data_IF_474096438396
#
_entry.id   IF_474096438396
#
_cell.length_a   1.000
_cell.length_b   1.000
_cell.length_c   1.000
_cell.angle_alpha   90.00
_cell.angle_beta   90.00
_cell.angle_gamma   90.00
#
_symmetry.space_group_name_H-M   'P 1'
#
loop_
_entity.id
_entity.type
_entity.pdbx_description
1 polymer ?
#
# COMPACT_ATOMS: atom_id res chain seq x y z
N UNK A 1 -23.41 -9.11 -4.41
CA UNK A 1 -22.72 -7.67 -5.07
C UNK A 1 -21.37 -7.97 -5.89
N UNK A 2 -21.33 -8.95 -7.03
CA UNK A 2 -20.22 -9.24 -7.20
C UNK A 2 -19.71 -8.05 -7.75
N UNK A 3 -18.19 -7.25 -6.58
CA UNK A 3 -17.67 -6.17 -7.14
C UNK A 3 -17.10 -6.40 -8.12
N UNK A 4 -17.49 -5.64 -9.43
CA UNK A 4 -16.46 -5.66 -10.71
C UNK A 4 -15.21 -5.25 -10.50
N UNK A 5 -14.18 -5.67 -10.85
CA UNK A 5 -13.16 -6.50 -10.73
C UNK A 5 -12.16 -5.04 -11.27
N UNK A 6 -12.18 -3.67 -10.57
CA UNK A 6 -11.11 -2.79 -11.49
C UNK A 6 -10.21 -3.37 -11.17
N UNK A 7 -9.19 -3.04 -12.39
CA UNK A 7 -7.77 -3.72 -12.61
C UNK A 7 -6.50 -4.35 -11.47
N UNK A 8 -5.75 -4.34 -11.49
CA UNK A 8 -5.06 -4.56 -10.17
C UNK A 8 -4.27 -3.44 -10.04
N UNK A 9 -4.89 -2.24 -9.42
CA UNK A 9 -4.39 -0.45 -9.32
C UNK A 9 -4.14 -0.66 -7.68
N UNK A 10 -3.05 0.32 -8.24
CA UNK A 10 -2.77 0.56 -6.65
C UNK A 10 -2.90 1.90 -6.52
N UNK A 11 -3.49 2.83 -5.34
CA UNK A 11 -4.32 1.68 -4.35
C UNK A 11 -5.37 1.46 -4.83
N UNK A 12 -6.12 0.02 -4.19
CA UNK A 12 -7.16 -0.78 -4.79
C UNK A 12 -8.27 -0.14 -4.45
N UNK A 13 -9.24 0.11 -4.92
CA UNK A 13 -10.53 0.55 -4.80
C UNK A 13 -11.11 0.14 -3.17
N UNK A 14 -10.72 -0.95 -2.49
CA UNK A 14 -11.09 -1.56 -1.06
C UNK A 14 -9.98 -0.94 -0.05
N UNK A 15 -9.26 -0.29 -0.81
CA UNK A 15 -8.11 0.44 -0.05
C UNK A 15 -8.98 2.39 0.71
N UNK A 16 -9.64 2.78 -0.03
CA UNK A 16 -10.47 3.81 -0.21
C UNK A 16 -8.91 4.90 -0.29
N UNK A 17 -8.21 4.62 -0.89
CA UNK A 17 -6.95 5.73 -0.76
C UNK A 17 -6.78 6.52 -2.39
N UNK A 18 -7.06 7.60 -2.34
CA UNK A 18 -7.35 8.49 -4.01
C UNK A 18 -5.90 8.17 -4.74
N UNK A 19 -4.42 8.39 -3.90
CA UNK A 19 -3.21 8.10 -5.01
C UNK A 19 -1.99 7.86 -4.26
N UNK A 20 -1.26 7.39 -4.66
CA UNK A 20 -0.13 7.40 -4.06
C UNK A 20 0.58 8.67 -4.34
N UNK A 21 1.30 8.77 -3.58
CA UNK A 21 2.22 10.43 -3.44
C UNK A 21 4.04 9.88 -3.59
N UNK A 22 4.61 10.84 -4.57
CA UNK A 22 6.07 10.38 -4.36
C UNK A 22 6.58 11.89 -4.65
N UNK A 23 7.38 12.99 -3.81
CA UNK A 23 7.56 13.61 -4.02
C UNK A 23 9.27 13.99 -4.69
N UNK A 24 9.91 15.39 -5.39
CA UNK A 24 10.82 15.47 -6.00
C UNK A 24 12.01 15.44 -4.88
N UNK A 25 13.43 15.32 -5.49
CA UNK A 25 14.69 14.52 -4.33
C UNK A 25 15.03 16.24 -3.48
N UNK A 26 14.29 16.93 -3.73
CA UNK A 26 14.29 18.47 -3.20
C UNK A 26 13.36 18.93 -2.32
N UNK A 27 12.49 18.16 -2.02
CA UNK A 27 10.90 18.79 -1.08
C UNK A 27 11.51 18.39 0.30
N UNK A 28 10.63 19.28 0.99
CA UNK A 28 11.02 19.24 2.34
C UNK A 28 10.12 17.88 2.97
N UNK A 29 10.75 16.82 3.71
CA UNK A 29 9.85 15.41 4.06
C UNK A 29 8.71 16.10 4.89
N UNK A 30 8.49 17.48 5.43
CA UNK A 30 6.86 18.14 5.75
C UNK A 30 6.14 17.47 4.86
N UNK A 31 6.06 17.01 3.49
CA UNK A 31 4.77 16.93 2.86
C UNK A 31 4.87 15.55 2.56
N UNK A 32 5.24 14.68 3.97
CA UNK A 32 4.01 13.43 4.01
C UNK A 32 5.47 12.17 3.49
N UNK A 33 6.33 12.64 2.82
CA UNK A 33 7.03 11.32 2.02
C UNK A 33 8.49 11.89 2.28
N UNK A 34 9.24 10.82 2.95
CA UNK A 34 10.68 11.16 3.71
C UNK A 34 11.70 10.56 2.81
N UNK A 35 11.35 9.87 1.87
CA UNK A 35 12.69 9.43 1.45
C UNK A 35 12.53 9.56 -0.58
N UNK A 36 11.56 9.93 -0.65
CA UNK A 36 11.47 10.29 -2.20
C UNK A 36 10.91 9.34 -3.07
N UNK A 37 11.01 7.67 -2.17
CA UNK A 37 11.11 6.66 -3.22
C UNK A 37 9.88 6.25 -2.48
N UNK A 38 8.90 5.29 -3.46
CA UNK A 38 7.80 4.36 -3.37
C UNK A 38 7.88 3.29 -4.04
N UNK A 39 8.41 2.15 -3.41
CA UNK A 39 8.80 0.51 -3.85
C UNK A 39 6.96 0.43 -3.75
N UNK A 40 6.70 -0.94 -5.13
CA UNK A 40 5.65 -1.37 -5.08
C UNK A 40 6.02 -2.49 -5.81
N UNK A 41 5.76 -3.65 -5.18
CA UNK A 41 5.54 -4.90 -5.79
C UNK A 41 4.51 -5.69 -6.51
N UNK A 42 4.69 -6.51 -7.58
CA UNK A 42 3.29 -7.59 -8.09
C UNK A 42 3.44 -8.40 -8.14
N UNK A 43 2.89 -9.45 -7.63
CA UNK A 43 2.80 -10.84 -7.92
C UNK A 43 1.58 -11.25 -8.59
N UNK A 44 2.34 -12.39 -9.85
CA UNK A 44 1.79 -12.78 -10.97
C UNK A 44 2.02 -14.43 -10.46
N UNK A 45 0.87 -14.98 -10.22
CA UNK A 45 0.43 -16.25 -10.42
C UNK A 45 1.69 -17.32 -11.25
N UNK A 46 2.44 -18.32 -11.02
CA UNK A 46 3.12 -18.98 -12.04
C UNK A 46 1.99 -19.52 -12.97
N UNK A 47 0.76 -19.76 -12.92
CA UNK A 47 -0.06 -20.41 -13.71
C UNK A 47 -0.22 -19.49 -15.10
N UNK A 48 -0.10 -18.04 -14.82
CA UNK A 48 -0.37 -17.27 -15.67
C UNK A 48 0.37 -16.91 -16.67
N UNK A 49 0.54 -17.45 -18.04
CA UNK A 49 1.74 -17.47 -19.04
C UNK A 49 1.26 -16.01 -19.89
N UNK A 50 0.25 -15.41 -20.43
CA UNK A 50 0.16 -14.32 -21.24
C UNK A 50 0.75 -13.22 -21.02
N UNK A 51 1.10 -12.30 -21.39
CA UNK A 51 1.92 -10.76 -21.68
C UNK A 51 1.08 -10.14 -20.55
N UNK A 52 1.41 -9.21 -19.89
CA UNK A 52 1.27 -8.23 -18.72
C UNK A 52 1.61 -6.96 -19.06
N UNK A 53 0.89 -6.03 -18.45
CA UNK A 53 1.14 -4.44 -19.00
C UNK A 53 1.54 -3.73 -17.88
N UNK A 54 2.34 -3.54 -17.43
CA UNK A 54 2.09 -2.15 -16.39
C UNK A 54 1.90 -0.85 -16.73
N UNK A 55 0.66 -0.38 -16.03
CA UNK A 55 0.34 0.86 -16.57
C UNK A 55 0.44 2.02 -15.57
N UNK A 56 0.72 3.47 -15.98
CA UNK A 56 1.04 4.49 -14.67
C UNK A 56 -0.34 5.14 -14.97
N UNK A 57 -0.92 6.10 -14.08
CA UNK A 57 -2.02 6.88 -14.10
C UNK A 57 -0.84 8.60 -13.78
N UNK A 58 -1.21 9.36 -14.82
CA UNK A 58 -0.74 10.59 -14.07
C UNK A 58 0.76 10.28 -13.87
N UNK A 59 1.62 10.32 -15.01
CA UNK A 59 3.24 9.86 -14.28
C UNK A 59 4.11 10.69 -13.91
N UNK A 60 3.42 12.59 -14.21
CA UNK A 60 4.32 13.63 -14.73
C UNK A 60 4.20 14.74 -13.71
N UNK A 61 4.91 15.13 -12.98
CA UNK A 61 4.80 16.20 -11.96
C UNK A 61 3.90 17.50 -12.66
N UNK A 62 2.75 17.97 -12.39
CA UNK A 62 1.98 18.68 -12.15
C UNK A 62 0.61 18.36 -13.30
N UNK A 63 -0.67 19.29 -12.90
CA UNK A 63 -1.39 19.27 -13.59
C UNK A 63 -2.89 19.64 -12.17
N UNK A 64 -3.58 18.46 -12.52
CA UNK A 64 -5.15 18.49 -11.87
C UNK A 64 -4.62 18.24 -10.17
N UNK A 65 -3.78 16.91 -10.26
CA UNK A 65 -4.00 16.03 -8.95
C UNK A 65 -2.73 16.53 -7.98
N UNK A 66 -1.51 16.85 -9.01
CA UNK A 66 -0.55 17.02 -7.96
C UNK A 66 0.02 18.28 -7.25
N UNK A 67 0.48 18.38 -5.95
CA UNK A 67 1.01 19.11 -4.86
C UNK A 67 1.86 19.90 -5.79
N UNK A 68 1.73 21.67 -6.36
CA UNK A 68 2.84 22.48 -6.18
C UNK A 68 3.48 22.99 -5.13
N UNK A 69 4.59 22.42 -5.07
CA UNK A 69 5.40 23.67 -3.62
C UNK A 69 5.96 24.73 -3.83
N UNK A 70 5.88 25.24 -5.48
CA UNK A 70 7.07 26.09 -5.85
C UNK A 70 6.72 26.71 -7.57
N UNK A 71 6.59 27.63 -7.61
CA UNK A 71 6.18 27.90 -9.18
C UNK A 71 7.95 28.45 -9.78
N UNK A 72 7.91 27.78 -11.00
CA UNK A 72 6.76 27.13 -11.79
C UNK A 72 7.30 25.37 -11.33
N UNK A 73 6.50 24.38 -11.78
CA UNK A 73 6.71 22.99 -11.82
C UNK A 73 8.09 22.53 -12.02
N UNK A 74 9.23 21.98 -10.89
CA UNK A 74 10.38 21.08 -11.32
C UNK A 74 10.50 20.24 -10.76
N UNK A 75 9.70 18.82 -10.51
CA UNK A 75 10.04 18.15 -9.82
C UNK A 75 9.76 17.13 -11.43
N UNK A 76 10.73 16.31 -11.26
CA UNK A 76 10.81 14.79 -12.40
C UNK A 76 10.62 13.73 -11.30
N UNK A 77 9.96 12.32 -12.02
CA UNK A 77 10.02 11.23 -11.30
C UNK A 77 10.23 10.27 -12.35
N UNK A 78 11.02 9.22 -11.67
CA UNK A 78 11.00 8.44 -12.66
C UNK A 78 10.43 6.95 -12.18
N UNK A 79 10.40 6.14 -12.88
CA UNK A 79 9.48 5.07 -13.31
C UNK A 79 10.02 3.68 -13.62
N UNK A 80 10.54 2.77 -12.88
CA UNK A 80 11.38 1.79 -13.15
C UNK A 80 10.92 0.48 -13.17
N UNK A 81 11.10 -0.66 -13.60
CA UNK A 81 10.39 -1.98 -13.46
C UNK A 81 12.26 -2.90 -12.98
N UNK A 82 11.87 -3.76 -12.48
CA UNK A 82 12.71 -4.67 -11.96
C UNK A 82 12.60 -5.91 -12.47
N UNK A 83 12.72 -7.22 -12.52
CA UNK A 83 12.36 -8.27 -12.41
C UNK A 83 13.81 -9.13 -11.96
N UNK A 84 13.66 -10.88 -12.47
CA UNK A 84 15.32 -11.72 -12.13
C UNK A 84 15.25 -11.73 -10.45
N UNK A 85 16.66 -12.25 -10.61
CA UNK A 85 17.10 -12.85 -9.55
C UNK A 85 17.21 -11.67 -8.62
N UNK A 86 16.37 -11.24 -7.17
CA UNK A 86 17.26 -10.08 -6.12
C UNK A 86 15.99 -8.84 -6.54
N UNK A 87 14.79 -9.32 -7.70
CA UNK A 87 14.44 -7.98 -7.78
C UNK A 87 13.32 -7.65 -6.49
N UNK A 88 12.58 -8.83 -6.42
CA UNK A 88 12.04 -9.04 -4.55
C UNK A 88 13.01 -9.76 -3.34
N UNK A 89 14.01 -10.74 -3.89
CA UNK A 89 14.08 -11.53 -2.64
C UNK A 89 15.23 -10.65 -1.93
N UNK A 90 16.08 -9.41 -2.28
CA UNK A 90 17.25 -8.43 -1.72
C UNK A 90 15.89 -7.77 -0.41
N UNK A 91 16.44 -7.62 0.53
CA UNK A 91 15.44 -7.29 1.79
C UNK A 91 16.07 -5.74 2.02
N UNK A 92 16.79 -5.13 0.78
CA UNK A 92 16.95 -3.66 1.01
C UNK A 92 15.74 -3.12 0.61
N UNK A 93 15.10 -3.89 -0.16
CA UNK A 93 13.81 -3.07 -1.20
C UNK A 93 12.58 -3.19 -0.06
N UNK A 94 12.62 -4.26 0.68
CA UNK A 94 11.62 -4.44 1.34
C UNK A 94 11.26 -4.02 3.16
N UNK A 95 12.09 -2.71 3.07
CA UNK A 95 12.59 -2.07 4.80
C UNK A 95 11.76 -0.62 4.16
N UNK A 96 11.38 -0.39 5.91
CA UNK A 96 10.64 1.01 5.23
C UNK A 96 11.11 1.90 4.87
N UNK A 97 12.99 2.34 5.16
CA UNK A 97 13.59 2.95 4.26
C UNK A 97 14.43 1.83 3.30
N UNK A 98 14.89 2.32 2.03
CA UNK A 98 15.27 1.49 1.47
C UNK A 98 16.52 1.58 1.29
N UNK A 99 16.97 -0.14 1.49
CA UNK A 99 18.55 -0.25 2.05
C UNK A 99 19.67 -0.12 0.81
N UNK A 100 20.68 0.46 0.60
CA UNK A 100 21.40 0.50 -0.08
C UNK A 100 21.34 -0.19 -1.77
N UNK A 101 21.02 -1.43 -1.45
CA UNK A 101 20.64 -2.51 -2.96
C UNK A 101 19.56 -2.32 -3.21
N UNK A 102 18.53 -1.26 -2.63
CA UNK A 102 16.98 -1.56 -3.10
C UNK A 102 16.91 -1.65 -4.43
N UNK A 103 17.63 -1.37 -5.13
CA UNK A 103 17.60 -1.46 -6.98
C UNK A 103 18.28 -2.87 -7.27
N UNK A 104 18.25 -4.02 -6.62
CA UNK A 104 18.68 -5.17 -6.90
C UNK A 104 17.44 -5.82 -7.83
N UNK A 105 18.20 -6.75 -8.84
CA UNK A 105 17.40 -7.38 -9.41
C UNK A 105 17.56 -6.53 -11.06
N UNK A 106 17.23 -7.74 -12.40
CA UNK A 106 17.28 -6.80 -13.29
C UNK A 106 16.76 -5.07 -13.88
N UNK A 107 16.64 -4.60 -14.13
CA UNK A 107 16.38 -3.09 -14.65
C UNK A 107 15.74 -3.96 -15.82
N UNK A 108 14.29 -4.27 -16.16
CA UNK A 108 13.64 -4.39 -17.45
C UNK A 108 13.43 -3.00 -18.40
N UNK A 109 13.14 -1.52 -17.62
CA UNK A 109 12.82 -0.13 -18.14
C UNK A 109 12.82 0.69 -17.09
N UNK A 110 13.09 1.76 -17.34
CA UNK A 110 13.33 2.99 -16.62
C UNK A 110 12.90 4.30 -17.53
N UNK A 111 11.92 5.08 -16.85
CA UNK A 111 11.49 6.49 -18.20
C UNK A 111 10.93 7.12 -17.03
N UNK A 112 11.63 8.42 -17.35
CA UNK A 112 11.67 9.59 -16.55
C UNK A 112 10.41 10.41 -17.16
N UNK A 113 9.88 11.28 -16.26
CA UNK A 113 8.63 11.99 -16.43
C UNK A 113 8.89 13.62 -15.71
N UNK A 114 8.45 14.55 -17.04
CA UNK A 114 8.89 15.86 -16.69
C UNK A 114 8.10 17.29 -16.86
N UNK A 115 7.98 16.65 -18.29
CA UNK A 115 6.71 17.43 -19.15
C UNK A 115 5.64 16.85 -18.55
N UNK A 116 4.03 17.46 -19.20
CA UNK A 116 3.10 17.16 -19.03
C UNK A 116 1.89 16.54 -20.25
N UNK A 117 2.59 15.76 -20.89
CA UNK A 117 1.70 15.47 -21.76
C UNK A 117 0.23 14.06 -21.18
N UNK A 118 0.86 13.73 -19.96
CA UNK A 118 -0.04 12.70 -19.98
C UNK A 118 -1.29 12.98 -18.49
N UNK A 119 -1.29 14.40 -18.02
CA UNK A 119 -2.57 14.63 -17.07
C UNK A 119 -3.62 14.28 -17.03
N UNK A 120 -3.79 13.39 -15.79
CA UNK A 120 -4.87 12.89 -16.05
C UNK A 120 -5.77 11.57 -17.11
N UNK A 121 -4.08 11.12 -17.70
CA UNK A 121 -3.75 10.24 -18.49
C UNK A 121 -3.42 8.86 -18.07
N UNK A 122 -3.20 7.59 -19.25
CA UNK A 122 -3.06 6.48 -18.62
C UNK A 122 -1.60 6.35 -19.74
N UNK A 123 -0.57 5.71 -19.08
CA UNK A 123 1.12 5.79 -19.94
C UNK A 123 1.02 4.11 -19.57
N UNK A 124 1.64 3.36 -20.47
CA UNK A 124 1.85 2.29 -20.87
C UNK A 124 2.63 1.41 -20.54
N UNK A 125 3.58 0.08 -19.76
CA UNK A 125 5.13 -0.11 -20.26
C UNK A 125 4.71 -1.48 -20.24
N UNK A 126 5.74 -1.87 -21.42
CA UNK A 126 5.51 -3.52 -21.78
C UNK A 126 4.84 -3.73 -23.29
N UNK A 127 4.99 -5.05 -23.57
CA UNK A 127 4.35 -6.16 -22.85
C UNK A 127 5.78 -6.77 -22.00
N UNK A 128 5.52 -7.29 -20.99
CA UNK A 128 6.24 -8.25 -20.25
C UNK A 128 5.71 -9.18 -20.23
N UNK A 129 6.74 -10.91 -20.48
CA UNK A 129 7.05 -11.73 -20.05
C UNK A 129 6.07 -12.27 -18.20
N UNK A 130 5.55 -12.54 -17.86
CA UNK A 130 5.57 -12.81 -16.50
C UNK A 130 6.82 -13.37 -15.84
N UNK A 131 7.05 -14.57 -17.23
CA UNK A 131 8.69 -15.35 -16.24
C UNK A 131 9.75 -14.22 -16.03
N UNK A 132 10.11 -13.15 -16.28
CA UNK A 132 10.64 -11.96 -16.28
C UNK A 132 11.02 -11.56 -14.80
N UNK A 133 9.44 -11.44 -14.12
CA UNK A 133 9.84 -11.55 -12.25
C UNK A 133 10.54 -12.55 -11.61
N UNK A 134 11.23 -12.15 -10.52
CA UNK A 134 11.52 -13.22 -9.59
C UNK A 134 10.31 -14.15 -9.41
N UNK A 135 10.83 -15.81 -9.19
CA UNK A 135 9.95 -16.43 -8.59
C UNK A 135 10.08 -16.96 -7.08
N UNK A 136 8.77 -16.62 -6.54
CA UNK A 136 8.53 -16.90 -4.97
C UNK A 136 8.17 -17.86 -5.16
N UNK A 137 8.88 -18.85 -4.13
CA UNK A 137 7.93 -20.32 -3.94
C UNK A 137 6.77 -19.86 -2.95
N UNK A 138 6.87 -19.35 -1.77
CA UNK A 138 6.29 -19.00 -0.66
C UNK A 138 4.79 -18.08 -1.65
N UNK A 139 4.75 -17.62 -2.62
CA UNK A 139 3.53 -16.94 -2.93
C UNK A 139 3.41 -17.64 -4.40
N UNK A 140 3.98 -18.41 -4.54
CA UNK A 140 4.00 -19.60 -6.00
C UNK A 140 3.48 -18.83 -6.97
N UNK A 141 4.64 -17.51 -7.27
CA UNK A 141 4.21 -16.56 -8.05
C UNK A 141 5.61 -15.95 -8.58
N UNK A 142 5.49 -14.95 -9.66
CA UNK A 142 6.24 -14.46 -10.07
C UNK A 142 6.30 -12.64 -9.72
N UNK A 143 7.52 -12.23 -9.14
CA UNK A 143 7.18 -11.16 -8.84
C UNK A 143 8.15 -9.84 -8.86
N UNK A 144 7.43 -8.58 -9.39
CA UNK A 144 8.31 -7.73 -10.37
C UNK A 144 7.82 -6.23 -9.57
N UNK A 145 9.28 -5.57 -9.42
CA UNK A 145 9.93 -4.92 -8.22
C UNK A 145 9.70 -3.48 -9.45
N UNK A 146 8.44 -2.66 -8.88
CA UNK A 146 8.33 -0.98 -9.49
C UNK A 146 8.87 -0.40 -8.13
N UNK A 147 9.98 0.49 -8.91
CA UNK A 147 10.57 1.93 -7.96
C UNK A 147 9.84 3.01 -9.01
N UNK A 148 9.35 3.86 -7.47
CA UNK A 148 9.22 5.09 -8.42
C UNK A 148 9.92 6.20 -7.20
N UNK A 149 10.59 6.83 -8.22
CA UNK A 149 11.61 7.93 -7.20
C UNK A 149 11.55 9.38 -8.06
N UNK A 150 11.01 10.00 -6.84
CA UNK A 150 11.45 11.88 -7.16
C UNK A 150 12.99 12.07 -7.43
N UNK A 151 13.48 11.94 -8.80
CA UNK A 151 14.78 12.98 -9.15
C UNK A 151 15.27 13.72 -9.06
N UNK A 152 14.61 14.75 -9.15
CA UNK A 152 14.31 16.10 -9.48
C UNK A 152 13.05 17.02 -8.62
N UNK A 153 13.37 18.63 -8.16
CA UNK A 153 12.51 19.06 -7.63
C UNK A 153 11.96 19.29 -6.07
N UNK A 154 10.70 19.70 -5.96
CA UNK A 154 10.23 20.04 -4.25
C UNK A 154 8.91 19.63 -4.62
N UNK A 155 8.22 19.35 -6.07
CA UNK A 155 6.99 19.14 -5.91
C UNK A 155 6.61 17.75 -5.75
N UNK A 156 4.89 17.52 -5.22
CA UNK A 156 4.62 16.31 -4.98
C UNK A 156 3.82 15.02 -6.54
N UNK A 157 4.66 14.22 -6.91
CA UNK A 157 3.32 13.81 -8.04
C UNK A 157 2.95 12.98 -7.07
N UNK A 158 1.67 12.85 -7.79
CA UNK A 158 0.38 11.70 -7.33
C UNK A 158 0.07 11.25 -8.34
N UNK A 159 -0.10 9.89 -8.18
CA UNK A 159 -0.15 8.89 -9.36
C UNK A 159 -0.79 7.49 -8.78
N UNK A 160 -1.59 6.43 -9.92
CA UNK A 160 -1.88 5.24 -9.65
C UNK A 160 -1.35 4.04 -10.72
N UNK A 161 -0.93 3.03 -9.76
CA UNK A 161 0.03 1.78 -10.55
C UNK A 161 -1.49 1.01 -11.00
N UNK A 162 -1.02 0.52 -11.99
CA UNK A 162 -2.22 -0.73 -12.44
C UNK A 162 -1.35 -1.89 -13.27
N UNK A 163 -1.36 -3.43 -12.75
CA UNK A 163 -0.90 -4.21 -13.64
C UNK A 163 -2.31 -4.73 -13.97
N UNK A 164 -2.04 -4.69 -15.76
CA UNK A 164 -3.05 -5.45 -16.48
C UNK A 164 -2.94 -6.68 -17.51
N UNK A 165 -4.06 -7.16 -18.00
CA UNK A 165 -3.68 -8.07 -18.32
C UNK A 165 -3.52 -7.70 -20.61
N UNK A 166 -4.20 -6.44 -20.50
CA UNK A 166 -4.19 -5.50 -21.57
C UNK A 166 -3.51 -4.34 -21.67
N UNK A 167 -2.99 -3.47 -22.96
CA UNK A 167 -2.51 -2.60 -23.12
C UNK A 167 -3.20 -1.02 -22.74
N UNK A 168 -4.24 -1.29 -23.37
CA UNK A 168 -5.66 -0.36 -23.01
C UNK A 168 -6.47 -0.07 -21.90
N UNK A 169 -6.88 -1.00 -21.19
CA UNK A 169 -7.46 -1.04 -20.08
C UNK A 169 -7.05 -1.50 -18.74
N UNK A 170 -7.53 -1.42 -17.43
CA UNK A 170 -7.36 -1.82 -16.35
C UNK A 170 -7.72 -3.35 -16.56
N UNK A 171 -7.39 -4.07 -16.78
CA UNK A 171 -8.03 -6.14 -16.44
C UNK A 171 -6.96 -6.44 -15.83
N UNK A 172 -7.26 -6.58 -14.60
CA UNK A 172 -6.58 -7.89 -13.29
C UNK A 172 -6.08 -8.62 -14.02
N UNK A 173 -4.96 -9.17 -13.23
CA UNK A 173 -4.64 -10.52 -13.60
C UNK A 173 -5.24 -11.75 -12.78
N UNK A 174 -5.91 -12.50 -12.51
CA UNK A 174 -6.70 -13.26 -11.69
C UNK A 174 -6.19 -14.19 -11.10
N UNK A 175 -5.96 -14.00 -9.78
CA UNK A 175 -4.87 -14.49 -8.45
C UNK A 175 -3.86 -13.82 -8.24
N UNK A 176 -3.47 -12.75 -8.95
CA UNK A 176 -2.42 -11.26 -8.82
C UNK A 176 -2.90 -10.68 -7.59
N UNK A 177 -1.63 -10.03 -6.89
CA UNK A 177 -1.72 -8.92 -6.05
C UNK A 177 -0.46 -7.92 -6.30
N UNK A 178 -0.67 -6.53 -5.75
CA UNK A 178 -0.09 -5.36 -5.29
C UNK A 178 0.13 -5.53 -4.15
N UNK A 179 1.61 -4.40 -3.79
CA UNK A 179 1.95 -4.62 -2.38
C UNK A 179 3.04 -3.81 -1.76
N UNK A 180 3.17 -3.21 -0.98
CA UNK A 180 4.21 -2.44 -0.40
C UNK A 180 4.55 -2.82 1.07
N UNK A 181 5.61 -2.25 0.93
CA UNK A 181 6.35 -2.34 2.93
C UNK A 181 6.59 -0.91 3.39
N UNK A 182 6.49 0.62 2.57
CA UNK A 182 6.47 1.62 2.95
C UNK A 182 5.30 2.30 2.23
N UNK A 183 4.17 2.54 2.58
CA UNK A 183 2.92 3.36 1.49
C UNK A 183 2.82 4.70 2.06
N UNK A 184 3.30 5.65 0.91
CA UNK A 184 3.05 7.13 0.84
C UNK A 184 2.03 7.04 -0.12
N UNK A 185 0.76 7.92 0.40
CA UNK A 185 -0.24 7.99 -0.24
C UNK A 185 -0.47 9.09 0.06
N UNK A 186 -1.88 9.47 -0.86
CA UNK A 186 -3.29 10.72 -0.66
C UNK A 186 -4.35 10.23 -0.34
N UNK A 187 -4.33 10.87 1.35
CA UNK A 187 -6.08 10.67 1.58
C UNK A 187 -7.51 11.73 0.61
N UNK A 188 -8.26 10.84 1.00
CA UNK A 188 -9.50 11.41 0.28
C UNK A 188 -9.99 12.59 1.13
N UNK A 189 -10.03 13.74 0.17
CA UNK A 189 -10.44 14.94 0.45
C UNK A 189 -11.73 15.12 1.05
N UNK A 190 -12.33 13.89 2.40
CA UNK A 190 -13.73 13.85 2.91
C UNK A 190 -13.77 13.55 4.57
N UNK A 191 -14.23 14.04 5.18
CA UNK A 191 -13.85 13.71 6.65
C UNK A 191 -15.28 12.12 7.03
N UNK A 192 -15.72 12.20 5.43
CA UNK A 192 -16.39 10.47 5.87
C UNK A 192 -16.19 9.79 5.24
N UNK A 193 -14.66 9.59 4.93
CA UNK A 193 -13.93 8.06 4.12
C UNK A 193 -13.33 7.87 5.29
N UNK A 194 -13.53 6.77 4.77
CA UNK A 194 -12.24 5.99 5.83
C UNK A 194 -11.44 5.20 4.87
N UNK A 195 -9.74 5.25 5.05
CA UNK A 195 -8.99 4.64 4.06
C UNK A 195 -8.52 3.28 5.12
N UNK A 196 -8.09 2.12 4.41
CA UNK A 196 -7.92 0.99 4.55
C UNK A 196 -6.83 0.64 4.31
N UNK A 197 -5.84 -0.24 5.07
CA UNK A 197 -4.27 -0.38 4.59
C UNK A 197 -4.25 -2.12 5.39
N UNK A 198 -4.03 -3.22 4.55
CA UNK A 198 -3.92 -4.68 4.88
C UNK A 198 -2.96 -4.97 5.20
N UNK A 199 -1.78 -5.16 5.98
CA UNK A 199 -1.31 -5.81 6.43
C UNK A 199 -1.07 -7.44 6.36
N UNK A 200 -0.08 -7.96 6.19
CA UNK A 200 -0.17 -9.42 6.42
C UNK A 200 0.19 -10.12 7.66
N UNK A 201 -0.31 -10.81 7.97
CA UNK A 201 0.83 -10.97 9.93
C UNK A 201 0.43 -12.79 9.31
N UNK A 202 2.06 -13.04 9.23
CA UNK A 202 2.71 -14.93 9.00
C UNK A 202 2.48 -15.15 10.17
N UNK A 203 2.81 -16.68 10.42
CA UNK A 203 2.93 -17.23 11.50
C UNK A 203 3.83 -17.04 12.42
N UNK A 204 5.08 -16.24 11.75
CA UNK A 204 6.13 -15.94 12.79
C UNK A 204 5.59 -14.43 13.42
N UNK A 205 4.76 -13.96 13.39
CA UNK A 205 4.72 -12.54 13.87
C UNK A 205 3.60 -12.88 15.27
N UNK A 206 4.35 -11.72 16.62
CA UNK A 206 3.93 -11.84 17.60
C UNK A 206 3.37 -10.75 18.35
N UNK A 207 4.38 -9.84 17.94
CA UNK A 207 3.55 -8.19 17.98
C UNK A 207 3.97 -7.44 16.74
N UNK A 208 3.28 -6.31 16.50
CA UNK A 208 3.71 -5.50 15.49
C UNK A 208 3.75 -3.80 16.31
N UNK A 209 4.70 -2.74 15.47
CA UNK A 209 4.97 -1.80 15.72
C UNK A 209 4.28 -1.09 14.43
N UNK A 210 3.74 -0.22 14.13
CA UNK A 210 2.76 0.71 13.52
C UNK A 210 3.56 2.19 14.05
N UNK A 211 3.86 2.82 12.57
CA UNK A 211 4.55 3.85 12.37
C UNK A 211 3.61 4.69 11.08
N UNK A 212 3.32 6.12 11.93
CA UNK A 212 3.01 7.14 11.18
C UNK A 212 3.47 8.32 10.86
N UNK A 213 3.75 9.09 9.63
CA UNK A 213 3.88 10.56 9.68
C UNK A 213 3.26 11.22 8.94
N UNK A 214 2.42 12.52 9.18
CA UNK A 214 1.82 13.80 8.73
C UNK A 214 0.58 13.28 8.30
N UNK A 215 0.27 12.56 9.24
CA UNK A 215 -1.40 12.81 9.31
C UNK A 215 -1.70 14.22 10.23
N UNK A 216 -0.77 14.88 10.73
CA UNK A 216 -1.54 16.27 11.11
C UNK A 216 -2.88 16.19 12.19
N UNK A 217 -2.65 14.86 13.21
CA UNK A 217 -3.62 14.75 14.33
C UNK A 217 -5.51 14.64 13.64
N UNK A 218 -5.50 14.45 12.44
CA UNK A 218 -7.12 14.51 11.29
C UNK A 218 -7.44 13.42 11.27
N UNK A 219 -7.40 12.71 12.67
CA UNK A 219 -8.51 11.82 12.91
C UNK A 219 -7.90 11.06 13.90
N UNK A 220 -8.81 9.52 13.30
CA UNK A 220 -8.49 8.30 14.41
C UNK A 220 -7.72 7.07 13.33
N UNK A 221 -6.77 6.65 13.96
CA UNK A 221 -6.13 5.35 13.33
C UNK A 221 -7.14 3.92 14.21
N UNK A 222 -7.38 2.90 13.56
CA UNK A 222 -7.63 1.67 14.14
C UNK A 222 -7.62 0.61 13.77
N UNK A 223 -7.11 -0.21 14.29
CA UNK A 223 -6.78 -1.52 14.22
C UNK A 223 -7.73 -2.64 14.02
N UNK A 224 -7.96 -3.33 13.00
CA UNK A 224 -9.42 -4.17 12.94
C UNK A 224 -8.86 -5.14 12.69
N UNK A 225 -9.21 -6.36 13.42
CA UNK A 225 -8.79 -8.19 12.74
C UNK A 225 -9.93 -9.08 13.45
N UNK A 226 -9.88 -10.53 13.03
CA UNK A 226 -11.04 -11.91 13.63
C UNK A 226 -10.46 -11.72 15.50
N UNK A 227 -9.18 -11.05 15.69
CA UNK A 227 -9.78 -10.55 17.56
C UNK A 227 -9.45 -9.38 18.06
N UNK A 228 -9.29 -8.19 16.85
CA UNK A 228 -9.72 -6.55 17.72
C UNK A 228 -11.23 -6.09 16.62
N UNK A 229 -11.72 -5.65 17.50
CA UNK A 229 -12.63 -4.43 16.99
C UNK A 229 -12.45 -3.40 17.47
N UNK A 230 -11.58 -2.83 16.87
CA UNK A 230 -11.47 -0.79 16.98
C UNK A 230 -10.48 -0.65 17.97
N UNK A 231 -9.20 -1.45 18.04
CA UNK A 231 -8.58 -1.04 18.22
C UNK A 231 -7.15 0.18 18.27
N UNK A 232 -7.21 1.18 18.96
CA UNK A 232 -7.03 2.53 18.82
C UNK A 232 -5.57 2.61 18.46
N UNK A 233 -5.04 3.22 17.45
CA UNK A 233 -3.56 3.22 16.94
C UNK A 233 -2.91 4.63 17.88
N UNK A 234 -1.77 5.35 17.82
CA UNK A 234 -1.97 6.51 17.96
C UNK A 234 -1.61 7.01 16.51
N UNK A 235 -1.83 8.37 16.47
CA UNK A 235 -1.75 8.93 15.20
C UNK A 235 -0.87 10.76 15.33
N UNK A 236 -0.33 10.09 14.28
CA UNK A 236 0.98 11.59 14.23
C UNK A 236 0.30 12.76 14.19
N UNK A 237 0.86 14.03 14.75
CA UNK A 237 0.65 15.37 14.52
C UNK A 237 1.29 15.60 12.88
N UNK A 238 1.12 17.03 12.55
CA UNK A 238 2.01 17.90 11.86
C UNK A 238 3.55 17.14 11.97
N UNK A 239 4.24 17.04 10.53
CA UNK A 239 6.04 16.63 10.97
C UNK A 239 6.27 16.10 12.28
N UNK A 240 5.24 15.24 12.98
CA UNK A 240 5.72 14.02 13.82
C UNK A 240 5.75 12.81 13.13
N UNK A 241 6.40 12.24 13.46
CA UNK A 241 6.39 10.09 13.48
C UNK A 241 5.90 9.94 15.14
N UNK A 242 4.88 9.19 14.29
CA UNK A 242 3.87 8.31 15.99
C UNK A 242 4.28 7.04 15.81
N UNK A 243 4.14 6.17 16.76
CA UNK A 243 4.12 4.70 17.01
C UNK A 243 3.68 3.77 17.74
N UNK A 244 2.68 2.91 17.60
CA UNK A 244 2.13 2.06 19.00
C UNK A 244 2.28 0.55 18.76
N UNK A 245 2.63 0.10 19.21
CA UNK A 245 3.14 -1.68 19.61
C UNK A 245 1.59 -2.20 20.38
N UNK A 246 1.57 -3.49 19.32
CA UNK A 246 0.11 -4.06 19.58
C UNK A 246 0.62 -5.51 19.59
N UNK A 247 0.17 -6.63 20.55
CA UNK A 247 0.40 -7.51 20.46
C UNK A 247 -0.42 -8.61 19.73
N UNK A 248 -0.02 -9.34 18.60
CA UNK A 248 -0.83 -10.44 18.06
C UNK A 248 -1.45 -11.59 18.66
N UNK A 249 -2.79 -11.96 18.31
CA UNK A 249 -3.24 -13.07 18.88
C UNK A 249 -2.99 -14.00 17.97
N UNK A 250 -2.84 -15.40 18.24
CA UNK A 250 -2.72 -16.42 17.60
C UNK A 250 -3.65 -16.70 16.50
N UNK A 251 -5.09 -16.09 16.51
CA UNK A 251 -5.79 -16.47 15.82
C UNK A 251 -5.86 -15.37 14.44
N UNK A 252 -5.02 -14.57 14.91
CA UNK A 252 -4.80 -13.66 13.75
C UNK A 252 -3.63 -13.73 12.99
N UNK A 253 -2.67 -14.81 12.91
CA UNK A 253 -1.56 -15.31 11.89
C UNK A 253 -1.80 -15.87 11.36
N UNK A 254 -1.31 -15.62 10.11
CA UNK A 254 -1.73 -15.89 8.52
C UNK A 254 -2.78 -15.51 7.67
N UNK A 255 -3.18 -14.18 8.57
CA UNK A 255 -4.28 -13.45 7.34
C UNK A 255 -3.90 -11.50 7.79
N UNK A 256 -4.54 -11.48 6.88
CA UNK A 256 -4.62 -10.57 7.11
C UNK A 256 -5.27 -9.17 8.50
N UNK A 257 -4.49 -7.91 8.95
CA UNK A 257 -5.32 -6.75 9.36
C UNK A 257 -6.04 -5.76 8.34
N UNK A 258 -7.07 -5.09 8.93
CA UNK A 258 -7.61 -3.85 8.68
C UNK A 258 -7.42 -2.94 9.04
N UNK A 259 -6.04 -1.83 8.95
CA UNK A 259 -6.06 -0.82 9.58
C UNK A 259 -6.72 0.52 8.89
N UNK A 260 -7.78 1.22 9.62
CA UNK A 260 -8.96 2.48 9.31
C UNK A 260 -8.40 3.66 9.64
N UNK A 261 -8.34 4.37 8.72
CA UNK A 261 -7.32 5.41 8.46
C UNK A 261 -8.52 6.56 8.61
N UNK A 262 -9.61 7.51 9.14
CA UNK A 262 -10.80 8.17 9.49
C UNK A 262 -10.32 9.22 9.44
N UNK A 263 -10.73 10.36 8.65
CA UNK A 263 -10.44 11.78 9.04
C UNK A 263 -11.34 12.13 9.45
N UNK A 264 -11.58 13.15 10.26
CA UNK A 264 -12.06 14.63 10.76
C UNK A 264 -12.17 15.64 10.18
N UNK A 265 -11.51 16.40 9.40
CA UNK A 265 -11.34 17.20 8.06
C UNK A 265 -11.88 16.63 6.61
N UNK A 266 -12.09 17.69 5.88
CA UNK A 266 -12.13 18.01 4.86
C UNK A 266 -11.14 18.65 4.21
N UNK A 267 -10.15 18.09 4.13
CA UNK A 267 -8.81 18.77 3.46
C UNK A 267 -8.20 17.67 3.04
N UNK A 268 -7.17 17.47 1.42
CA UNK A 268 -6.13 16.85 1.16
C UNK A 268 -5.35 16.79 2.18
N UNK A 269 -4.67 15.55 2.30
CA UNK A 269 -3.33 15.37 3.36
C UNK A 269 -2.46 14.16 2.63
N UNK A 270 -1.47 14.26 2.73
CA UNK A 270 -0.28 12.97 1.98
C UNK A 270 0.57 12.56 3.38
N UNK A 271 0.29 11.35 3.53
CA UNK A 271 1.13 10.48 4.51
C UNK A 271 1.96 9.26 4.79
N UNK A 272 2.85 9.15 5.37
CA UNK A 272 3.43 8.06 5.09
C UNK A 272 3.14 6.38 6.29
N UNK A 273 2.95 5.53 5.84
CA UNK A 273 2.60 4.42 7.23
C UNK A 273 3.55 3.08 6.51
N UNK A 274 4.25 2.65 7.76
CA UNK A 274 4.34 1.48 8.10
C UNK A 274 4.21 0.49 8.99
N UNK A 275 4.93 -0.62 9.19
CA UNK A 275 4.48 -2.31 10.36
C UNK A 275 6.27 -2.33 10.35
N UNK A 276 6.70 -2.32 11.57
CA UNK A 276 7.52 -3.32 12.15
C UNK A 276 7.07 -4.54 13.20
N UNK A 277 7.63 -6.09 12.26
CA UNK A 277 7.81 -6.58 13.64
C UNK A 277 8.44 -7.23 14.43
N UNK A 278 8.01 -7.91 15.78
CA UNK A 278 9.25 -8.11 16.71
C UNK A 278 10.66 -8.17 16.39
N UNK A 279 11.10 -8.42 14.92
CA UNK A 279 12.44 -8.32 14.77
C UNK A 279 12.98 -6.97 13.89
N UNK A 280 11.80 -5.92 13.81
CA UNK A 280 12.22 -5.07 13.30
C UNK A 280 12.62 -4.97 11.42
N UNK A 281 11.79 -5.82 11.13
CA UNK A 281 11.37 -6.58 9.83
C UNK A 281 9.89 -6.00 9.12
N UNK A 282 9.75 -5.19 8.01
CA UNK A 282 8.49 -4.51 7.64
C UNK A 282 7.75 -5.57 7.30
N UNK A 283 6.33 -4.85 7.23
CA UNK A 283 5.36 -5.90 7.08
C UNK A 283 4.25 -5.19 6.10
N UNK A 284 4.37 -6.22 4.61
CA UNK A 284 3.57 -6.25 3.69
C UNK A 284 2.43 -5.66 3.66
N UNK A 285 1.97 -4.69 3.26
CA UNK A 285 0.57 -4.13 2.97
C UNK A 285 0.05 -4.50 1.74
N UNK A 286 -0.81 -5.83 1.43
CA UNK A 286 -1.56 -5.67 0.49
C UNK A 286 -2.73 -5.39 -0.13
N UNK A 287 -3.24 -4.79 -1.15
CA UNK A 287 -3.79 -4.21 -2.26
C UNK A 287 -5.21 -5.21 -2.22
N UNK A 288 -5.02 -6.39 -2.37
CA UNK A 288 -6.29 -7.09 -1.52
C UNK A 288 -6.02 -8.37 -0.45
N UNK A 289 -6.29 -8.11 0.33
CA UNK A 289 -6.25 -8.84 1.98
C UNK A 289 -6.00 -10.52 1.80
N UNK A 290 -4.94 -10.70 2.15
CA UNK A 290 -5.02 -12.14 2.14
C UNK A 290 -5.87 -12.88 3.23
N UNK A 291 -6.63 -13.91 2.70
CA UNK A 291 -7.69 -14.45 3.51
C UNK A 291 -9.14 -13.50 3.29
N UNK A 292 -9.28 -12.24 2.52
CA UNK A 292 -10.15 -11.58 3.00
C UNK A 292 -10.28 -10.55 4.08
N UNK A 293 -11.11 -9.18 3.53
CA UNK A 293 -11.18 -8.23 4.23
C UNK A 293 -11.83 -9.11 6.22
N UNK A 294 -10.92 -8.93 7.32
CA UNK A 294 -10.93 -9.36 8.17
C UNK A 294 -12.65 -9.01 9.11
N UNK A 295 -12.81 -10.25 9.56
CA UNK A 295 -14.26 -10.23 10.85
C UNK A 295 -13.95 -10.22 11.46
N UNK A 296 -14.32 -9.94 12.58
CA UNK A 296 -14.19 -9.96 14.11
C UNK A 296 -14.89 -11.01 14.60
N UNK A 297 -14.41 -12.06 15.13
CA UNK A 297 -14.98 -13.05 15.38
C UNK A 297 -15.80 -13.11 16.93
N UNK A 298 -16.93 -13.02 16.73
CA UNK A 298 -17.84 -12.77 18.12
C UNK A 298 -18.01 -13.58 18.63
N UNK A 299 -17.43 -13.89 20.05
CA UNK A 299 -17.17 -14.97 21.36
C UNK A 299 -18.59 -14.90 22.14
N UNK A 300 -20.24 -14.92 21.67
CA UNK A 300 -21.25 -14.71 22.21
C UNK A 300 -20.83 -15.69 23.51
N UNK A 301 -20.59 -15.71 24.43
CA UNK A 301 -20.81 -16.46 25.67
C UNK A 301 -22.19 -15.97 25.91
N UNK A 302 -22.86 -17.36 25.42
CA UNK A 302 -24.47 -17.16 26.40
C UNK A 302 -24.19 -17.83 27.47
N UNK A 303 -24.44 -16.98 28.44
CA UNK A 303 -24.64 -17.56 30.31
C UNK A 303 -26.64 -18.00 30.17
N UNK A 304 -27.23 -18.89 30.07
CA UNK A 304 -28.49 -19.75 30.53
C UNK A 304 -28.74 -19.36 31.76
N UNK A 305 -29.08 -18.56 32.37
CA UNK A 305 -29.72 -18.36 33.57
C UNK A 305 -31.12 -19.41 33.49
N UNK A 306 -31.16 -20.71 34.07
CA UNK A 306 -32.15 -21.87 33.85
C UNK A 306 -32.53 -20.91 35.80
N UNK A 307 -33.26 -20.28 35.06
CA UNK A 307 -34.57 -20.38 36.55
C UNK A 307 -34.84 -21.49 36.82
N UNK A 308 -34.38 -22.15 37.99
CA UNK A 308 -35.14 -23.36 38.47
C UNK A 308 -36.35 -22.58 39.70
N UNK A 309 -37.75 -22.65 38.80
CA UNK A 309 -39.05 -22.46 39.09
C UNK A 309 -39.26 -23.70 39.30
N UNK A 310 -39.32 -23.68 40.99
CA UNK A 310 -39.67 -24.86 41.91
C UNK A 310 -40.88 -24.87 42.28
N UNK A 311 -41.42 -25.90 41.83
CA UNK A 311 -42.40 -26.24 41.52
C UNK A 311 -43.16 -26.81 42.82
N UNK A 312 -43.43 -25.95 43.86
CA UNK A 312 -44.64 -26.08 45.13
C UNK A 312 -45.58 -26.23 44.35
N UNK A 313 -46.46 -27.26 45.01
CA UNK A 313 -47.70 -27.45 44.59
C UNK A 313 -48.10 -29.11 44.43
#
# INVERSE_FOLDING_TARGET
MFQLASGQVMPASGENIDFLSTFGAQADPQWGDDDHIQIVFFLIPKTYKRPIYLRIFDPECGGQHDLLTEVPWNTKTNFSVYGGAKAYSEKDAQQYNPGPNYRSGNLIISVDFSDKPYDNEWYTLGPFNPAEGEYNKALDGFIFKVIVEGTEGNDGNVYRLALSTVPKNNIPIPGGNAFTYNYTFRLKNSRTQVAHLYPYIDNSVISIKQFNFDFDSEGEIKLYSVAKNGHVLVSSGDKELSTSEHKVDEIERGKSMDIQIAKNQDRVNDMTFYILNQYNQAIPFFAIPIGGIPKYNFNIDIKYDYINKNKSY
#
